data_IF_792582856112
#
_entry.id   IF_792582856112
#
_cell.length_a   1.000
_cell.length_b   1.000
_cell.length_c   1.000
_cell.angle_alpha   90.00
_cell.angle_beta   90.00
_cell.angle_gamma   90.00
#
_symmetry.space_group_name_H-M   'P 1'
#
loop_
_entity.id
_entity.type
_entity.pdbx_description
1 polymer ?
#
# COMPACT_ATOMS: atom_id res chain seq x y z
N UNK A 1 -15.93 -27.01 -15.47
CA UNK A 1 -15.15 -27.85 -14.41
C UNK A 1 -15.30 -26.51 -13.74
N UNK A 2 -15.89 -26.76 -11.76
CA UNK A 2 -16.04 -25.90 -11.42
C UNK A 2 -14.65 -25.46 -10.60
N UNK A 3 -13.57 -24.42 -10.37
CA UNK A 3 -12.66 -24.37 -10.06
C UNK A 3 -12.80 -23.95 -8.40
N UNK A 4 -12.31 -25.63 -7.72
CA UNK A 4 -12.19 -25.22 -6.07
C UNK A 4 -10.64 -24.04 -6.39
N UNK A 5 -12.05 -23.34 -4.83
CA UNK A 5 -11.02 -22.08 -4.79
C UNK A 5 -10.11 -22.23 -3.47
N UNK A 6 -8.82 -22.58 -3.93
CA UNK A 6 -8.12 -23.01 -2.59
C UNK A 6 -8.56 -21.79 -1.81
N UNK A 7 -8.08 -22.47 -0.30
CA UNK A 7 -8.75 -20.97 0.72
C UNK A 7 -7.50 -19.88 0.68
N UNK A 8 -5.89 -20.18 0.51
CA UNK A 8 -4.97 -19.40 0.43
C UNK A 8 -4.11 -19.25 -0.59
N UNK A 9 -4.70 -18.93 -1.68
CA UNK A 9 -4.13 -19.09 -2.65
C UNK A 9 -3.09 -17.53 -3.12
N UNK A 10 -1.79 -17.60 -2.60
CA UNK A 10 -1.31 -16.66 -2.61
C UNK A 10 -0.95 -16.30 -4.21
N UNK A 11 -1.55 -15.25 -4.41
CA UNK A 11 -1.19 -14.91 -5.47
C UNK A 11 -0.86 -12.92 -5.71
N UNK A 12 0.65 -13.30 -6.10
CA UNK A 12 2.17 -12.20 -6.40
C UNK A 12 1.36 -11.32 -7.16
N UNK A 13 1.36 -9.85 -7.49
CA UNK A 13 1.34 -8.24 -8.20
C UNK A 13 2.62 -9.29 -9.23
N UNK A 14 1.99 -9.81 -10.55
CA UNK A 14 2.95 -9.40 -11.96
C UNK A 14 4.20 -8.59 -12.08
N UNK A 15 4.86 -8.36 -12.30
CA UNK A 15 5.88 -7.30 -12.28
C UNK A 15 5.58 -6.18 -13.34
N UNK A 16 5.25 -6.89 -14.69
CA UNK A 16 4.48 -5.63 -15.66
C UNK A 16 3.52 -5.44 -15.25
N UNK A 17 2.60 -5.82 -14.53
CA UNK A 17 1.27 -4.65 -13.52
C UNK A 17 1.94 -3.50 -12.84
N UNK A 18 2.86 -4.11 -11.71
CA UNK A 18 3.30 -2.65 -11.07
C UNK A 18 4.40 -1.67 -11.81
N UNK A 19 5.24 -2.29 -12.68
CA UNK A 19 5.81 -1.40 -13.79
C UNK A 19 4.94 -0.97 -14.37
N UNK A 20 3.66 -1.18 -14.87
CA UNK A 20 2.63 -0.30 -15.69
C UNK A 20 2.07 0.84 -14.77
N UNK A 21 1.65 0.39 -13.65
CA UNK A 21 1.07 1.12 -12.75
C UNK A 21 2.00 2.17 -12.40
N UNK A 22 3.22 1.94 -11.83
CA UNK A 22 4.18 2.59 -11.88
C UNK A 22 4.61 3.87 -12.66
N UNK A 23 4.83 3.52 -13.83
CA UNK A 23 4.77 4.48 -15.23
C UNK A 23 3.78 5.44 -15.24
N UNK A 24 2.77 5.22 -14.05
CA UNK A 24 1.47 6.64 -14.47
C UNK A 24 1.60 7.00 -13.19
N UNK A 25 2.14 6.61 -12.20
CA UNK A 25 2.29 7.41 -11.03
C UNK A 25 3.20 8.84 -10.78
N UNK A 26 2.71 9.56 -10.52
CA UNK A 26 3.67 11.07 -10.10
C UNK A 26 4.05 11.37 -9.31
N UNK A 27 5.07 11.07 -8.01
CA UNK A 27 5.49 11.11 -6.77
C UNK A 27 5.36 12.74 -6.84
N UNK A 28 5.26 13.45 -5.45
CA UNK A 28 6.20 14.32 -5.47
C UNK A 28 7.56 14.47 -4.61
N UNK A 29 8.54 15.02 -4.66
CA UNK A 29 9.52 14.81 -3.80
C UNK A 29 9.03 14.78 -2.38
N UNK A 30 9.61 13.59 -1.32
CA UNK A 30 9.38 13.79 0.05
C UNK A 30 7.83 12.67 0.30
N UNK A 31 6.99 12.13 -0.79
CA UNK A 31 5.84 11.32 -0.32
C UNK A 31 6.65 10.26 0.31
N UNK A 32 5.56 9.79 1.19
CA UNK A 32 6.67 8.46 2.00
C UNK A 32 5.49 7.35 0.99
N UNK A 33 6.18 6.60 0.62
CA UNK A 33 5.39 5.03 0.28
C UNK A 33 5.10 4.00 1.15
N UNK A 34 3.79 3.51 1.20
CA UNK A 34 3.67 2.02 2.33
C UNK A 34 2.94 1.00 1.36
N UNK A 35 3.74 -0.02 1.63
CA UNK A 35 2.94 -1.77 1.27
C UNK A 35 2.81 -1.94 2.80
N UNK A 36 1.21 -2.04 2.71
CA UNK A 36 0.63 -3.01 3.87
C UNK A 36 0.67 -4.42 3.82
N UNK A 37 0.64 -5.14 2.93
CA UNK A 37 1.05 -7.02 2.65
C UNK A 37 2.13 -6.80 1.72
N UNK A 38 3.23 -6.83 1.78
CA UNK A 38 4.38 -6.51 1.88
C UNK A 38 4.89 -7.99 0.62
N UNK A 39 4.54 -9.18 0.94
CA UNK A 39 4.77 -10.98 0.74
C UNK A 39 6.31 -10.87 0.43
N UNK A 40 6.62 -11.36 -0.80
CA UNK A 40 8.01 -11.12 -1.27
C UNK A 40 8.71 -10.16 -2.08
N UNK A 41 7.74 -9.15 -1.11
CA UNK A 41 9.11 -7.65 -2.18
C UNK A 41 8.32 -7.04 -3.34
N UNK A 42 7.51 -7.98 -4.07
CA UNK A 42 7.52 -7.35 -5.19
C UNK A 42 7.50 -6.25 -5.71
N UNK A 43 6.32 -5.02 -5.27
CA UNK A 43 5.51 -4.11 -5.13
C UNK A 43 7.01 -3.13 -3.96
N UNK A 44 7.00 -3.19 -2.99
CA UNK A 44 8.48 -2.34 -2.22
C UNK A 44 9.43 -2.28 -2.81
N UNK A 45 10.18 -3.10 -3.77
CA UNK A 45 11.19 -3.41 -4.29
C UNK A 45 11.19 -2.23 -5.14
N UNK A 46 10.01 -2.33 -6.13
CA UNK A 46 10.09 -1.29 -7.36
C UNK A 46 9.05 0.18 -7.01
N UNK A 47 9.21 0.42 -5.75
CA UNK A 47 8.96 1.68 -4.84
C UNK A 47 10.17 2.71 -5.94
N UNK A 48 9.58 3.95 -5.96
CA UNK A 48 10.88 5.09 -6.58
C UNK A 48 11.63 5.21 -5.29
N UNK A 49 13.28 5.13 -5.84
CA UNK A 49 14.43 5.63 -5.29
C UNK A 49 14.23 7.08 -4.38
N UNK A 50 14.83 7.38 -3.58
CA UNK A 50 14.78 8.29 -2.73
C UNK A 50 13.34 9.21 -2.16
N UNK A 51 12.73 7.82 -2.21
CA UNK A 51 11.30 8.10 -1.42
C UNK A 51 11.51 7.25 0.51
N UNK A 52 10.84 7.75 1.30
CA UNK A 52 10.73 6.86 2.28
C UNK A 52 9.52 6.03 2.38
N UNK A 53 10.03 4.06 2.50
CA UNK A 53 9.29 3.41 2.05
C UNK A 53 8.75 2.42 3.36
N UNK A 54 7.79 1.97 3.73
CA UNK A 54 7.51 2.02 4.94
C UNK A 54 6.61 0.26 4.30
N UNK A 55 6.52 -0.85 5.07
CA UNK A 55 6.04 -1.94 4.90
C UNK A 55 5.55 -2.79 6.67
N UNK A 56 4.30 -3.49 5.94
CA UNK A 56 4.55 -4.69 6.90
C UNK A 56 4.08 -6.41 6.48
N UNK A 57 3.82 -7.41 6.84
CA UNK A 57 4.12 -8.57 7.00
C UNK A 57 4.20 -9.28 7.66
N UNK A 58 2.67 -9.98 7.89
CA UNK A 58 2.54 -11.28 8.52
C UNK A 58 3.42 -12.17 9.39
N UNK A 59 4.14 -12.65 7.85
CA UNK A 59 5.06 -13.33 8.05
C UNK A 59 6.71 -13.13 8.85
N UNK A 60 6.72 -11.98 8.67
CA UNK A 60 7.57 -11.26 9.11
C UNK A 60 7.39 -10.82 10.78
N UNK A 61 6.42 -10.77 11.39
CA UNK A 61 5.89 -10.19 12.50
C UNK A 61 5.16 -8.78 12.06
N UNK A 62 4.99 -7.98 11.56
CA UNK A 62 4.55 -6.78 11.23
C UNK A 62 3.27 -7.18 10.83
N UNK A 63 2.30 -7.35 11.75
CA UNK A 63 0.60 -7.91 11.24
C UNK A 63 0.26 -5.97 10.86
N UNK A 64 -0.49 -5.66 10.02
CA UNK A 64 -0.55 -4.51 9.12
C UNK A 64 -2.21 -4.15 10.37
N UNK A 65 -3.15 -5.34 10.42
CA UNK A 65 -4.64 -4.87 10.68
C UNK A 65 -4.47 -5.23 12.25
N UNK A 66 -3.59 -5.17 13.25
CA UNK A 66 -3.03 -5.43 14.28
C UNK A 66 -1.58 -4.97 14.84
N UNK A 67 -1.61 -3.38 14.47
CA UNK A 67 -0.41 -3.22 14.94
C UNK A 67 -0.17 -2.58 15.93
N UNK A 68 1.36 -3.22 16.67
CA UNK A 68 1.72 -3.11 18.12
C UNK A 68 2.83 -2.53 17.40
N UNK A 69 3.23 -1.27 17.60
CA UNK A 69 4.23 -0.28 17.34
C UNK A 69 4.94 -0.06 15.50
N UNK A 70 3.95 -0.68 15.10
CA UNK A 70 3.65 -0.45 13.34
C UNK A 70 3.18 0.86 12.75
N UNK A 71 4.00 1.58 12.94
CA UNK A 71 3.37 3.00 11.78
C UNK A 71 4.13 2.42 10.57
N UNK A 72 2.33 2.69 9.57
CA UNK A 72 2.24 2.94 8.33
C UNK A 72 1.92 3.91 7.16
N UNK A 73 1.83 4.83 8.24
CA UNK A 73 1.48 6.42 7.67
C UNK A 73 2.01 6.62 6.48
N UNK A 74 1.48 6.91 5.47
CA UNK A 74 1.77 6.81 4.01
C UNK A 74 1.28 8.19 3.16
N UNK A 75 1.60 9.17 2.33
CA UNK A 75 0.79 9.52 1.54
C UNK A 75 0.51 8.47 0.05
N UNK A 76 1.02 7.64 -0.38
CA UNK A 76 1.10 6.59 -1.51
C UNK A 76 0.97 5.32 -0.82
N UNK A 77 -0.20 4.36 -0.62
CA UNK A 77 -0.57 3.44 0.02
C UNK A 77 -0.43 2.52 -1.54
N UNK A 78 0.20 1.52 -2.08
CA UNK A 78 0.47 0.54 -2.90
C UNK A 78 0.48 -0.99 -2.30
N UNK A 79 -0.77 -2.11 -2.57
CA UNK A 79 -0.46 -3.32 -1.72
C UNK A 79 -1.44 -4.42 -2.73
N UNK A 80 -1.31 -5.53 -2.74
CA UNK A 80 -1.98 -6.57 -2.79
C UNK A 80 -2.32 -7.63 -1.57
N UNK A 81 -3.02 -7.07 -0.90
CA UNK A 81 -3.59 -7.72 0.26
C UNK A 81 -4.47 -9.38 0.16
N UNK A 82 -4.71 -10.07 0.65
CA UNK A 82 -5.55 -11.03 0.56
C UNK A 82 -6.77 -10.77 0.29
N UNK A 83 -7.49 -11.63 -0.37
CA UNK A 83 -8.77 -11.09 -0.83
C UNK A 83 -9.87 -11.25 -0.02
N UNK A 84 -9.77 -12.05 1.36
CA UNK A 84 -10.68 -12.23 2.32
C UNK A 84 -10.58 -10.97 3.07
N UNK A 85 -9.29 -10.45 3.23
CA UNK A 85 -9.20 -8.98 3.81
C UNK A 85 -9.31 -7.47 3.34
N UNK A 86 -9.14 -7.61 1.81
CA UNK A 86 -8.98 -6.68 1.19
C UNK A 86 -9.77 -4.95 1.53
N UNK A 87 -10.66 -5.48 1.97
CA UNK A 87 -11.72 -4.26 2.25
C UNK A 87 -11.41 -3.68 3.93
N UNK A 88 -10.96 -4.97 4.79
CA UNK A 88 -10.05 -4.21 5.98
C UNK A 88 -9.19 -3.76 5.79
N UNK A 89 -8.15 -3.98 4.75
CA UNK A 89 -6.78 -3.29 4.61
C UNK A 89 -7.59 -1.67 3.62
N UNK A 90 -8.41 -1.60 2.94
CA UNK A 90 -8.48 -0.56 2.50
C UNK A 90 -8.90 0.62 3.42
N UNK A 91 -10.47 0.03 4.42
CA UNK A 91 -10.79 1.20 5.13
C UNK A 91 -9.75 1.47 6.07
N UNK A 92 -8.66 0.47 6.86
CA UNK A 92 -7.26 0.52 7.14
C UNK A 92 -6.79 1.61 6.93
N UNK A 93 -6.41 1.63 5.61
CA UNK A 93 -5.53 2.46 4.94
C UNK A 93 -6.39 4.25 4.54
N UNK A 94 -8.10 4.47 4.41
CA UNK A 94 -7.72 5.23 4.62
C UNK A 94 -8.18 5.89 5.81
N UNK A 95 -8.39 4.89 6.82
CA UNK A 95 -8.67 5.50 7.80
C UNK A 95 -7.48 6.12 8.97
N UNK A 96 -6.43 5.21 9.09
CA UNK A 96 -5.25 5.50 9.92
C UNK A 96 -3.80 5.84 9.33
N UNK A 97 -4.04 5.18 7.95
CA UNK A 97 -2.49 5.31 7.38
C UNK A 97 -2.26 6.50 5.92
N UNK A 98 -3.45 6.60 5.30
CA UNK A 98 -3.20 7.55 4.15
C UNK A 98 -2.78 8.91 4.67
N UNK A 99 -2.16 9.50 4.23
CA UNK A 99 -1.50 11.29 5.07
C UNK A 99 -3.06 11.78 4.64
N UNK A 100 -3.62 12.50 4.96
CA UNK A 100 -4.54 13.34 4.45
C UNK A 100 -3.84 15.16 4.16
N UNK A 101 -2.43 14.92 4.83
CA UNK A 101 -1.70 16.62 5.00
C UNK A 101 -1.56 17.06 3.25
N UNK A 102 -1.16 16.32 2.64
CA UNK A 102 -0.64 16.40 1.50
C UNK A 102 -1.72 17.67 0.82
N UNK A 103 -1.30 18.83 0.51
CA UNK A 103 -2.17 20.30 -0.06
C UNK A 103 -3.02 19.56 -0.99
N UNK A 104 -4.47 19.47 -0.53
CA UNK A 104 -5.27 19.71 -1.97
C UNK A 104 -5.07 20.32 -2.79
N UNK A 105 -4.25 20.24 -4.05
CA UNK A 105 -3.98 20.97 -5.10
C UNK A 105 -5.13 21.49 -5.68
N UNK A 106 -6.58 21.28 -5.35
CA UNK A 106 -7.86 21.73 -5.44
C UNK A 106 -8.71 22.39 -4.55
N UNK A 107 -8.32 23.43 -4.35
CA UNK A 107 -9.18 24.61 -4.23
C UNK A 107 -8.38 25.89 -3.88
N UNK A 108 -7.98 27.20 -4.35
CA UNK A 108 -7.67 27.81 -3.78
C UNK A 108 -8.32 28.69 -2.71
N UNK A 109 -9.35 28.07 -2.03
CA UNK A 109 -9.91 28.43 -1.17
C UNK A 109 -10.77 27.43 0.04
N UNK A 110 -9.62 27.54 0.76
CA UNK A 110 -9.48 27.16 2.53
C UNK A 110 -9.05 28.14 3.32
N UNK A 111 -9.71 28.91 4.10
CA UNK A 111 -8.94 29.80 5.10
C UNK A 111 -8.59 29.07 5.95
N UNK A 112 -7.85 29.22 6.88
CA UNK A 112 -7.07 28.41 8.32
C UNK A 112 -8.36 27.51 9.13
#
# INVERSE_FOLDING_TARGET
MAKARIAQDFYPTPYWCIDALLAHLKPKEGDIFSEPAMGDGRIFDRFPVGHEKKWAELSNHRDYLNPIDLDLTADVIITNPPFSHALEFIRTAIDRDINRTAPCVCCFACPC
#
